data_IF_495762882588
#
_entry.id   IF_495762882588
#
_cell.length_a   1.000
_cell.length_b   1.000
_cell.length_c   1.000
_cell.angle_alpha   90.00
_cell.angle_beta   90.00
_cell.angle_gamma   90.00
#
_symmetry.space_group_name_H-M   'P 1'
#
loop_
_entity.id
_entity.type
_entity.pdbx_description
1 polymer ?
#
# COMPACT_ATOMS: atom_id res chain seq x y z
N UNK A 1 -36.35 -2.31 -57.57
CA UNK A 1 -35.30 -3.05 -57.21
C UNK A 1 -34.59 -2.45 -58.40
N UNK A 2 -32.95 -2.19 -57.74
CA UNK A 2 -32.35 -1.39 -58.65
C UNK A 2 -31.02 -2.68 -58.94
N UNK A 3 -30.53 -2.75 -60.01
CA UNK A 3 -29.38 -3.88 -60.39
C UNK A 3 -28.24 -4.08 -59.34
N UNK A 4 -28.07 -3.25 -58.23
CA UNK A 4 -27.42 -3.36 -57.76
C UNK A 4 -27.13 -4.60 -56.31
N UNK A 5 -26.20 -5.38 -56.04
CA UNK A 5 -26.00 -6.43 -55.07
C UNK A 5 -25.32 -5.63 -53.37
N UNK A 6 -26.15 -5.66 -52.86
CA UNK A 6 -25.53 -5.21 -51.51
C UNK A 6 -25.90 -6.23 -50.30
N UNK A 7 -24.39 -6.03 -49.72
CA UNK A 7 -24.21 -7.23 -48.85
C UNK A 7 -24.68 -6.46 -47.20
N UNK A 8 -25.77 -7.36 -46.66
CA UNK A 8 -26.44 -7.33 -45.89
C UNK A 8 -25.66 -7.38 -44.40
N UNK A 9 -25.91 -6.71 -43.51
CA UNK A 9 -25.41 -7.18 -41.99
C UNK A 9 -25.25 -7.78 -41.67
N UNK A 10 -24.65 -8.85 -40.60
CA UNK A 10 -25.14 -9.92 -39.94
C UNK A 10 -26.22 -10.09 -39.36
N UNK A 11 -26.21 -8.29 -38.69
CA UNK A 11 -27.29 -8.28 -37.39
C UNK A 11 -28.87 -8.38 -38.09
N UNK A 12 -28.98 -7.65 -39.45
CA UNK A 12 -29.93 -7.56 -40.28
C UNK A 12 -30.43 -9.02 -40.90
N UNK A 13 -29.15 -9.40 -41.34
CA UNK A 13 -29.55 -10.91 -42.07
C UNK A 13 -30.37 -11.66 -40.74
N UNK A 14 -29.64 -12.03 -39.59
CA UNK A 14 -30.20 -12.81 -38.36
C UNK A 14 -31.45 -12.08 -38.11
N UNK A 15 -32.03 -10.91 -37.45
CA UNK A 15 -33.68 -10.58 -37.66
C UNK A 15 -34.53 -10.31 -38.61
N UNK A 16 -34.18 -10.34 -39.74
CA UNK A 16 -34.92 -9.82 -40.85
C UNK A 16 -35.27 -10.92 -41.62
N UNK A 17 -34.26 -12.23 -41.58
CA UNK A 17 -34.31 -13.54 -42.22
C UNK A 17 -35.33 -14.00 -42.57
N UNK A 18 -35.50 -14.25 -40.73
CA UNK A 18 -36.75 -14.96 -40.39
C UNK A 18 -38.42 -14.47 -40.74
N UNK A 19 -38.27 -12.94 -40.97
CA UNK A 19 -39.50 -12.28 -41.00
C UNK A 19 -39.90 -12.42 -42.66
N UNK A 20 -38.83 -12.20 -43.49
CA UNK A 20 -38.74 -12.94 -44.83
C UNK A 20 -39.15 -14.39 -45.08
N UNK A 21 -38.64 -14.96 -44.46
CA UNK A 21 -38.66 -16.43 -45.13
C UNK A 21 -40.75 -16.80 -44.46
N UNK A 22 -40.79 -16.05 -43.29
CA UNK A 22 -42.56 -16.24 -43.16
C UNK A 22 -43.45 -15.61 -43.89
N UNK A 23 -42.94 -15.06 -44.34
CA UNK A 23 -43.40 -14.09 -45.59
C UNK A 23 -43.52 -14.61 -46.71
N UNK A 24 -42.12 -15.76 -47.37
CA UNK A 24 -42.34 -16.25 -48.26
C UNK A 24 -43.08 -17.40 -48.13
N UNK A 25 -42.64 -18.62 -46.66
CA UNK A 25 -43.77 -19.14 -46.70
C UNK A 25 -45.09 -19.37 -46.87
N UNK A 26 -45.68 -17.70 -46.69
CA UNK A 26 -47.38 -17.99 -46.68
C UNK A 26 -47.83 -17.22 -48.16
N UNK A 27 -46.71 -16.90 -48.83
CA UNK A 27 -46.95 -16.64 -49.78
C UNK A 27 -47.89 -15.19 -49.94
N UNK A 28 -47.43 -13.98 -48.88
CA UNK A 28 -47.89 -13.21 -48.78
C UNK A 28 -46.68 -11.84 -48.67
N UNK A 29 -47.26 -10.61 -48.79
CA UNK A 29 -46.34 -9.72 -48.65
C UNK A 29 -47.03 -8.97 -48.08
N UNK A 30 -47.62 -9.22 -46.76
CA UNK A 30 -48.22 -8.47 -45.68
C UNK A 30 -47.88 -9.21 -44.08
N UNK A 31 -47.85 -9.24 -42.99
CA UNK A 31 -48.04 -9.58 -41.71
C UNK A 31 -49.56 -8.97 -41.35
N UNK A 32 -49.99 -9.61 -40.74
CA UNK A 32 -51.44 -8.86 -40.27
C UNK A 32 -50.74 -9.16 -38.50
N UNK A 33 -51.09 -8.59 -38.47
CA UNK A 33 -50.71 -8.77 -36.41
C UNK A 33 -52.16 -8.26 -35.87
N UNK A 34 -52.06 -8.77 -34.46
CA UNK A 34 -52.70 -8.17 -33.61
C UNK A 34 -52.11 -6.91 -32.84
N UNK A 35 -52.99 -6.42 -31.72
CA UNK A 35 -52.58 -4.87 -31.22
C UNK A 35 -51.56 -5.50 -30.10
N UNK A 36 -51.14 -6.54 -29.31
CA UNK A 36 -50.35 -7.09 -28.76
C UNK A 36 -48.75 -7.74 -29.65
N UNK A 37 -49.34 -8.14 -30.74
CA UNK A 37 -48.07 -8.87 -31.63
C UNK A 37 -47.49 -7.08 -32.08
N UNK A 38 -48.13 -6.07 -32.50
CA UNK A 38 -47.99 -4.98 -33.17
C UNK A 38 -47.07 -4.22 -31.60
N UNK A 39 -47.64 -4.57 -30.70
CA UNK A 39 -46.60 -3.62 -29.40
C UNK A 39 -45.45 -4.48 -29.24
N UNK A 40 -45.10 -6.08 -29.13
CA UNK A 40 -44.30 -6.82 -28.99
C UNK A 40 -43.09 -6.38 -30.41
N UNK A 41 -43.25 -6.32 -31.85
CA UNK A 41 -42.75 -6.21 -32.58
C UNK A 41 -42.06 -4.99 -32.30
N UNK A 42 -42.66 -3.59 -32.21
CA UNK A 42 -42.20 -2.32 -31.52
C UNK A 42 -41.30 -2.37 -30.57
N UNK A 43 -41.35 -3.19 -29.54
CA UNK A 43 -40.46 -3.09 -28.29
C UNK A 43 -39.60 -3.87 -28.54
N UNK A 44 -39.12 -5.14 -29.38
CA UNK A 44 -38.25 -6.32 -29.59
C UNK A 44 -37.36 -5.93 -30.64
N UNK A 45 -38.77 -5.68 -31.77
CA UNK A 45 -37.91 -6.01 -33.25
C UNK A 45 -37.36 -4.93 -33.96
N UNK A 46 -38.26 -4.00 -33.87
CA UNK A 46 -38.27 -2.53 -34.42
C UNK A 46 -36.88 -1.78 -34.06
N UNK A 47 -36.34 -1.74 -32.50
CA UNK A 47 -35.38 -1.00 -32.23
C UNK A 47 -34.38 -1.74 -33.01
N UNK A 48 -34.22 -3.04 -33.26
CA UNK A 48 -32.58 -4.12 -34.07
C UNK A 48 -32.90 -3.50 -35.01
N UNK A 49 -33.90 -2.99 -36.00
CA UNK A 49 -33.67 -3.16 -37.52
C UNK A 49 -34.25 -1.67 -37.92
N UNK A 50 -34.25 -0.70 -37.10
CA UNK A 50 -34.59 0.98 -36.89
C UNK A 50 -33.53 1.90 -37.90
N UNK A 51 -32.35 0.70 -38.09
CA UNK A 51 -31.13 1.73 -38.97
C UNK A 51 -32.00 1.50 -40.53
N UNK A 52 -31.92 0.30 -40.79
CA UNK A 52 -32.30 -0.68 -41.89
C UNK A 52 -33.56 -0.86 -42.40
N UNK A 53 -34.85 0.10 -41.76
CA UNK A 53 -36.20 0.43 -42.59
C UNK A 53 -36.62 2.05 -41.79
N UNK A 54 -36.89 2.42 -43.19
CA UNK A 54 -37.46 3.50 -43.62
C UNK A 54 -39.18 3.31 -42.59
N UNK A 55 -39.29 3.79 -41.49
CA UNK A 55 -39.96 4.37 -40.84
C UNK A 55 -41.13 5.51 -40.79
N UNK A 56 -40.57 6.43 -41.96
CA UNK A 56 -41.27 7.57 -41.86
C UNK A 56 -42.70 7.58 -42.33
N UNK A 57 -43.05 6.94 -43.44
CA UNK A 57 -44.39 7.02 -43.90
C UNK A 57 -45.61 6.03 -42.70
N UNK A 58 -45.47 5.52 -41.25
CA UNK A 58 -45.80 5.41 -40.47
C UNK A 58 -47.10 6.73 -40.09
N UNK A 59 -48.38 6.26 -39.98
CA UNK A 59 -49.67 6.92 -39.60
C UNK A 59 -49.12 7.54 -37.92
N UNK A 60 -49.50 8.68 -37.50
CA UNK A 60 -48.93 9.38 -36.31
C UNK A 60 -49.43 8.45 -35.28
N UNK A 61 -50.63 8.09 -35.26
CA UNK A 61 -51.40 7.30 -34.25
C UNK A 61 -50.31 6.41 -33.74
N UNK A 62 -49.66 5.59 -34.92
CA UNK A 62 -48.77 4.91 -34.89
C UNK A 62 -47.87 4.90 -33.85
N UNK A 63 -47.08 5.70 -34.27
CA UNK A 63 -45.75 6.71 -33.99
C UNK A 63 -46.03 6.80 -32.29
N UNK A 64 -47.40 7.49 -32.04
CA UNK A 64 -47.23 8.12 -30.56
C UNK A 64 -47.72 6.78 -29.88
N UNK A 65 -48.36 5.76 -30.55
CA UNK A 65 -48.56 4.95 -29.41
C UNK A 65 -47.97 3.80 -29.20
N UNK A 66 -47.03 3.22 -30.62
CA UNK A 66 -46.00 1.92 -30.41
C UNK A 66 -44.44 2.40 -30.56
N UNK A 67 -44.00 3.68 -31.22
CA UNK A 67 -42.61 3.51 -31.06
C UNK A 67 -42.60 4.29 -29.57
N UNK A 68 -41.11 3.63 -29.18
CA UNK A 68 -40.93 4.03 -27.95
C UNK A 68 -39.91 5.39 -27.88
N UNK A 69 -40.40 6.39 -27.08
CA UNK A 69 -39.42 7.51 -26.74
C UNK A 69 -37.97 6.75 -26.65
N UNK A 70 -37.23 7.96 -27.09
CA UNK A 70 -35.54 7.35 -26.23
C UNK A 70 -35.58 6.41 -24.60
N UNK A 71 -34.93 5.82 -24.33
CA UNK A 71 -34.59 5.78 -23.45
C UNK A 71 -33.98 6.45 -22.25
N UNK A 72 -34.16 6.71 -21.38
CA UNK A 72 -33.55 7.38 -19.98
C UNK A 72 -33.24 6.21 -19.32
N UNK A 73 -31.93 7.09 -18.31
CA UNK A 73 -32.07 5.18 -17.24
C UNK A 73 -31.75 6.38 -16.18
N UNK A 74 -32.42 6.36 -14.98
CA UNK A 74 -31.78 6.92 -13.74
C UNK A 74 -31.71 6.21 -12.65
N UNK A 75 -30.86 6.28 -12.09
CA UNK A 75 -29.63 5.41 -11.00
C UNK A 75 -29.65 6.19 -9.54
N UNK A 76 -30.46 5.52 -8.55
CA UNK A 76 -30.35 6.25 -7.51
C UNK A 76 -29.41 5.24 -6.50
N UNK A 77 -27.85 5.90 -6.12
CA UNK A 77 -27.14 4.81 -5.14
C UNK A 77 -27.27 5.37 -3.94
N UNK A 78 -27.20 4.58 -3.20
CA UNK A 78 -27.07 4.92 -1.55
C UNK A 78 -26.04 3.65 -0.89
N UNK A 79 -26.19 3.43 0.51
CA UNK A 79 -25.76 2.50 1.25
C UNK A 79 -26.97 2.01 2.26
N UNK A 80 -27.05 0.47 2.36
CA UNK A 80 -27.62 0.01 3.28
C UNK A 80 -27.32 -0.11 4.93
N UNK A 81 -28.22 -0.68 5.79
CA UNK A 81 -27.57 -0.70 6.82
C UNK A 81 -26.33 -1.78 7.43
N UNK A 82 -26.08 -2.51 5.94
CA UNK A 82 -24.52 -2.98 6.00
C UNK A 82 -23.53 -2.68 5.47
N UNK A 83 -23.65 -1.61 5.09
CA UNK A 83 -22.75 -1.12 4.16
C UNK A 83 -22.71 -1.36 2.94
N UNK A 84 -23.43 -2.19 2.30
CA UNK A 84 -23.59 -2.91 0.77
C UNK A 84 -24.38 -1.29 0.17
N UNK A 85 -23.62 -1.74 -1.55
CA UNK A 85 -24.05 0.00 -2.44
C UNK A 85 -25.56 -0.63 -2.82
N UNK A 86 -26.46 0.11 -2.68
CA UNK A 86 -27.99 -0.29 -3.31
C UNK A 86 -28.04 1.15 -4.28
N UNK A 87 -29.00 0.34 -5.57
CA UNK A 87 -29.21 0.47 -6.40
C UNK A 87 -30.61 0.99 -7.24
N UNK A 88 -31.35 1.86 -6.75
CA UNK A 88 -32.41 1.77 -7.21
C UNK A 88 -32.71 2.96 -8.82
N UNK A 89 -33.22 1.88 -9.63
CA UNK A 89 -33.55 2.22 -10.99
C UNK A 89 -34.56 2.39 -11.50
N UNK A 90 -34.85 3.81 -12.36
CA UNK A 90 -36.01 3.96 -12.87
C UNK A 90 -35.70 4.18 -14.30
N UNK A 91 -36.51 3.68 -15.23
CA UNK A 91 -36.45 3.74 -16.79
C UNK A 91 -37.36 4.73 -17.07
N UNK A 92 -36.76 5.62 -18.01
CA UNK A 92 -37.98 7.10 -18.25
C UNK A 92 -38.07 6.95 -19.50
N UNK A 93 -39.50 7.34 -20.09
CA UNK A 93 -39.62 7.56 -21.26
C UNK A 93 -40.36 8.74 -21.58
N UNK A 94 -39.91 9.72 -22.21
CA UNK A 94 -40.15 11.33 -21.83
C UNK A 94 -40.91 11.62 -20.05
N UNK A 95 -42.08 11.83 -20.37
CA UNK A 95 -42.52 12.15 -18.64
C UNK A 95 -42.77 10.88 -18.24
N UNK A 96 -42.71 9.76 -18.90
CA UNK A 96 -43.09 8.76 -17.93
C UNK A 96 -41.99 7.55 -17.37
N UNK A 97 -42.01 7.61 -16.29
CA UNK A 97 -41.06 6.75 -15.11
C UNK A 97 -41.84 5.42 -14.46
N UNK A 98 -40.80 4.37 -14.30
CA UNK A 98 -41.08 3.34 -13.52
C UNK A 98 -39.94 2.56 -13.41
N UNK A 99 -40.06 1.80 -12.22
CA UNK A 99 -38.89 0.95 -11.74
C UNK A 99 -39.20 -0.58 -12.53
N UNK A 100 -37.94 -0.70 -13.64
CA UNK A 100 -38.46 -1.94 -14.25
C UNK A 100 -37.98 -3.51 -12.86
N UNK A 101 -38.07 -3.27 -12.22
CA UNK A 101 -37.96 -4.37 -11.00
C UNK A 101 -39.08 -4.81 -10.07
N UNK A 102 -40.02 -4.04 -10.57
CA UNK A 102 -41.55 -4.17 -9.96
C UNK A 102 -42.41 -4.76 -10.88
N UNK A 103 -43.19 -5.48 -10.53
CA UNK A 103 -44.36 -5.99 -11.72
C UNK A 103 -45.33 -5.37 -12.32
N UNK A 104 -45.06 -4.06 -11.80
CA UNK A 104 -46.01 -2.73 -12.59
C UNK A 104 -46.30 -2.77 -13.98
N UNK A 105 -47.69 -3.05 -14.43
CA UNK A 105 -48.22 -2.95 -16.14
C UNK A 105 -48.10 -1.39 -16.36
N UNK A 106 -47.15 -1.36 -17.81
CA UNK A 106 -46.95 0.30 -17.90
C UNK A 106 -47.81 0.03 -19.60
N UNK A 107 -48.49 1.08 -19.38
CA UNK A 107 -49.24 1.59 -20.69
C UNK A 107 -48.78 2.18 -21.64
N UNK A 108 -47.28 2.17 -22.65
CA UNK A 108 -46.63 3.20 -23.18
C UNK A 108 -45.66 2.29 -23.88
N UNK A 109 -45.19 2.32 -25.02
CA UNK A 109 -44.26 1.70 -25.48
C UNK A 109 -42.68 1.91 -24.79
N UNK A 110 -42.19 0.70 -25.15
CA UNK A 110 -41.16 0.05 -24.53
C UNK A 110 -39.78 -0.53 -25.55
N UNK A 111 -38.90 0.22 -24.98
CA UNK A 111 -37.71 -0.75 -26.35
C UNK A 111 -36.62 -1.83 -24.87
N UNK A 112 -37.50 -2.70 -25.02
CA UNK A 112 -37.07 -3.71 -24.20
C UNK A 112 -35.46 -4.41 -24.35
N UNK A 113 -35.08 -4.55 -25.53
CA UNK A 113 -33.66 -4.59 -25.56
C UNK A 113 -32.68 -3.49 -24.90
N UNK A 114 -33.11 -2.17 -24.84
CA UNK A 114 -32.28 -1.10 -24.35
C UNK A 114 -32.49 -1.27 -22.51
N UNK A 115 -33.75 -1.83 -22.36
CA UNK A 115 -33.74 -1.94 -20.87
C UNK A 115 -33.05 -3.15 -20.80
N UNK A 116 -33.02 -4.00 -21.21
CA UNK A 116 -32.50 -5.71 -20.97
C UNK A 116 -30.64 -5.07 -21.17
N UNK A 117 -30.18 -4.51 -22.04
CA UNK A 117 -28.79 -4.06 -22.26
C UNK A 117 -28.76 -3.36 -20.63
N UNK A 118 -29.43 -2.06 -20.37
CA UNK A 118 -28.98 -1.34 -19.19
C UNK A 118 -29.10 -2.55 -18.09
N UNK A 119 -29.91 -3.28 -17.44
CA UNK A 119 -30.02 -4.14 -16.54
C UNK A 119 -29.12 -5.39 -16.27
N UNK A 120 -28.61 -5.56 -17.61
CA UNK A 120 -27.99 -6.64 -17.64
C UNK A 120 -26.39 -6.30 -17.22
N UNK A 121 -25.82 -4.55 -17.67
CA UNK A 121 -24.74 -4.24 -17.43
C UNK A 121 -24.78 -4.44 -15.74
N UNK A 122 -25.67 -3.92 -15.02
CA UNK A 122 -25.48 -3.92 -13.42
C UNK A 122 -24.72 -5.79 -12.85
N UNK A 123 -25.83 -7.02 -13.53
CA UNK A 123 -25.42 -8.41 -13.37
C UNK A 123 -24.26 -8.31 -13.73
N UNK A 124 -23.55 -7.94 -14.82
CA UNK A 124 -22.17 -8.06 -14.92
C UNK A 124 -20.91 -7.27 -14.38
N UNK A 125 -21.65 -6.54 -13.54
CA UNK A 125 -20.55 -5.37 -12.30
C UNK A 125 -20.80 -6.08 -10.95
N UNK A 126 -21.97 -7.44 -10.91
CA UNK A 126 -22.11 -8.17 -9.52
C UNK A 126 -23.02 -8.03 -9.11
N UNK A 127 -24.34 -7.00 -9.50
CA UNK A 127 -25.23 -6.74 -8.55
C UNK A 127 -26.51 -7.47 -8.63
N UNK A 128 -27.39 -7.86 -7.23
CA UNK A 128 -27.82 -9.14 -7.40
C UNK A 128 -29.54 -8.22 -6.81
N UNK A 129 -30.56 -9.05 -7.58
CA UNK A 129 -31.84 -8.26 -7.35
C UNK A 129 -32.55 -8.85 -6.02
N UNK A 130 -32.75 -7.05 -4.94
CA UNK A 130 -33.41 -7.46 -3.71
C UNK A 130 -34.86 -7.43 -4.20
N UNK A 131 -35.51 -9.17 -4.24
CA UNK A 131 -36.92 -8.61 -5.29
C UNK A 131 -37.94 -7.79 -3.78
N UNK A 132 -37.53 -7.97 -2.89
CA UNK A 132 -38.17 -7.68 -1.58
C UNK A 132 -38.49 -5.97 -1.73
N UNK A 133 -37.57 -5.41 -2.20
CA UNK A 133 -37.45 -4.10 -2.06
C UNK A 133 -37.49 -3.39 -3.73
N UNK A 134 -37.38 -4.51 -4.38
CA UNK A 134 -37.50 -4.10 -6.23
C UNK A 134 -36.41 -3.37 -6.24
N UNK A 135 -35.15 -3.50 -5.96
CA UNK A 135 -33.62 -2.61 -6.19
C UNK A 135 -32.37 -3.58 -6.25
N UNK A 136 -31.21 -3.02 -7.19
CA UNK A 136 -29.88 -3.93 -6.88
C UNK A 136 -29.44 -3.91 -5.64
N UNK A 137 -28.88 -4.83 -5.11
CA UNK A 137 -27.63 -4.61 -4.48
C UNK A 137 -26.05 -5.31 -4.59
N UNK A 138 -25.35 -4.95 -4.35
CA UNK A 138 -23.72 -4.91 -4.18
C UNK A 138 -23.36 -5.04 -3.08
N UNK A 139 -23.01 -6.63 -2.48
CA UNK A 139 -22.56 -6.79 -1.19
C UNK A 139 -21.17 -7.68 -1.19
N UNK A 140 -20.46 -7.93 -2.11
CA UNK A 140 -19.51 -8.04 -2.09
C UNK A 140 -18.33 -7.21 -2.46
N UNK A 141 -17.57 -7.23 -0.78
CA UNK A 141 -16.57 -5.64 -0.69
C UNK A 141 -15.76 -5.74 -2.16
N UNK A 142 -15.16 -7.08 -2.52
CA UNK A 142 -14.44 -6.64 -3.87
C UNK A 142 -14.78 -5.93 -4.81
N UNK A 143 -16.12 -6.58 -5.31
CA UNK A 143 -16.91 -5.61 -6.65
C UNK A 143 -17.56 -4.26 -5.95
N UNK A 144 -17.56 -4.02 -4.64
CA UNK A 144 -17.58 -2.51 -4.25
C UNK A 144 -16.64 -1.84 -4.71
N UNK A 145 -16.01 -1.89 -3.99
CA UNK A 145 -14.02 -1.47 -3.75
C UNK A 145 -14.37 -1.54 -6.18
N UNK A 146 -14.55 -2.32 -6.65
CA UNK A 146 -14.25 -2.81 -8.14
C UNK A 146 -15.07 -1.72 -8.62
N UNK A 147 -16.50 -1.24 -8.29
CA UNK A 147 -17.36 -1.17 -8.59
C UNK A 147 -17.21 1.17 -8.95
N UNK A 148 -16.07 1.38 -6.84
CA UNK A 148 -16.48 2.61 -6.97
C UNK A 148 -15.28 3.07 -7.62
N UNK A 149 -13.65 2.45 -8.00
CA UNK A 149 -12.70 3.14 -8.33
C UNK A 149 -12.67 2.92 -10.07
N UNK A 150 -13.46 1.31 -10.61
CA UNK A 150 -13.40 1.47 -11.80
C UNK A 150 -13.99 1.88 -12.53
N UNK A 151 -15.47 1.41 -12.23
CA UNK A 151 -17.17 1.39 -13.17
C UNK A 151 -17.82 2.59 -13.21
N UNK A 152 -18.23 3.19 -11.46
CA UNK A 152 -19.10 4.39 -11.79
C UNK A 152 -18.29 5.41 -12.56
N UNK A 153 -17.42 5.33 -12.97
CA UNK A 153 -17.13 6.60 -14.10
C UNK A 153 -17.97 6.38 -15.65
N UNK A 154 -18.05 5.31 -15.90
CA UNK A 154 -18.42 4.45 -17.18
C UNK A 154 -20.26 5.16 -17.11
N UNK A 155 -20.46 4.43 -15.54
CA UNK A 155 -22.16 4.99 -15.62
C UNK A 155 -22.36 6.14 -15.32
N UNK A 156 -21.96 6.89 -14.88
CA UNK A 156 -22.24 8.05 -14.71
C UNK A 156 -22.19 9.25 -16.43
N UNK A 157 -21.02 8.59 -17.22
CA UNK A 157 -20.93 8.95 -18.69
C UNK A 157 -22.53 8.53 -19.27
N UNK A 158 -22.93 6.96 -19.27
CA UNK A 158 -23.89 6.75 -19.64
C UNK A 158 -25.32 6.77 -19.17
N UNK A 159 -25.18 7.09 -18.23
CA UNK A 159 -26.64 7.06 -17.10
C UNK A 159 -26.67 8.14 -16.54
N UNK A 160 -27.98 8.68 -16.04
CA UNK A 160 -28.29 9.60 -15.44
C UNK A 160 -28.01 9.08 -13.41
N UNK A 161 -27.07 9.56 -13.23
CA UNK A 161 -26.35 8.74 -11.54
C UNK A 161 -26.70 9.77 -10.59
N UNK A 162 -27.62 9.40 -9.52
CA UNK A 162 -27.92 10.19 -8.74
C UNK A 162 -27.19 9.55 -7.19
N UNK A 163 -26.49 10.44 -6.34
CA UNK A 163 -26.11 9.78 -4.89
C UNK A 163 -26.81 10.67 -4.03
N UNK A 164 -26.92 9.37 -3.02
CA UNK A 164 -26.81 10.40 -1.30
C UNK A 164 -25.95 11.23 -0.94
N UNK A 165 -26.40 12.02 0.06
CA UNK A 165 -24.80 12.65 0.83
C UNK A 165 -24.31 11.80 1.29
N UNK A 166 -25.15 10.12 1.61
CA UNK A 166 -24.07 9.94 2.80
C UNK A 166 -23.47 8.75 1.70
N UNK A 167 -23.49 8.60 0.55
CA UNK A 167 -22.84 7.35 -0.53
C UNK A 167 -21.72 8.16 -1.45
N UNK A 168 -21.87 9.88 -1.32
CA UNK A 168 -20.81 10.49 -1.45
C UNK A 168 -19.66 10.84 -0.19
N UNK A 169 -20.22 10.38 0.87
CA UNK A 169 -19.06 10.66 1.95
C UNK A 169 -18.18 9.60 1.99
N UNK A 170 -18.54 8.69 1.55
CA UNK A 170 -17.78 7.45 1.69
C UNK A 170 -16.69 7.12 0.18
N UNK A 171 -16.07 8.06 0.45
CA UNK A 171 -15.31 8.11 -0.88
C UNK A 171 -13.65 6.70 -0.69
N UNK A 172 -13.66 6.50 -1.61
CA UNK A 172 -11.93 5.94 -1.65
C UNK A 172 -10.55 6.90 -1.34
N UNK A 173 -10.19 6.49 -0.38
CA UNK A 173 -9.04 7.26 0.15
C UNK A 173 -7.86 6.60 -0.27
N UNK A 174 -6.75 7.13 -0.25
CA UNK A 174 -5.19 7.47 -0.71
C UNK A 174 -4.51 7.52 0.66
N UNK A 175 -4.17 6.67 1.54
CA UNK A 175 -3.46 7.20 2.57
C UNK A 175 -2.00 8.31 2.04
N UNK A 176 -2.30 9.81 2.50
CA UNK A 176 -1.34 10.85 1.91
C UNK A 176 -0.44 11.77 3.43
N UNK A 177 0.69 10.96 3.18
CA UNK A 177 1.75 11.75 4.49
C UNK A 177 1.81 13.11 4.00
N UNK A 178 1.34 14.19 4.63
CA UNK A 178 1.92 15.41 4.73
C UNK A 178 2.85 16.24 4.92
N UNK A 179 3.61 15.79 6.39
CA UNK A 179 4.21 15.99 7.00
C UNK A 179 5.17 14.58 8.08
N UNK A 180 6.48 14.61 8.12
CA UNK A 180 6.88 13.85 8.99
C UNK A 180 7.72 14.82 9.54
N UNK A 181 8.22 14.36 11.31
CA UNK A 181 9.06 15.00 12.02
C UNK A 181 10.39 13.99 12.47
N UNK A 182 11.07 14.44 12.63
CA UNK A 182 12.43 13.76 12.61
C UNK A 182 13.17 14.22 14.08
N UNK A 183 13.30 13.43 15.06
CA UNK A 183 14.00 14.12 16.28
C UNK A 183 14.77 12.93 17.20
N UNK A 184 15.94 13.71 17.29
CA UNK A 184 16.66 12.39 18.89
C UNK A 184 16.31 12.65 20.37
N UNK A 185 15.58 12.00 21.50
CA UNK A 185 15.15 12.36 22.56
C UNK A 185 16.23 10.86 23.25
N UNK A 186 16.62 11.23 24.52
CA UNK A 186 17.38 10.23 25.33
C UNK A 186 18.06 9.18 24.63
N UNK A 187 18.46 9.43 23.33
CA UNK A 187 19.66 8.40 22.50
C UNK A 187 18.37 7.62 21.67
N UNK A 188 17.39 8.03 21.55
CA UNK A 188 16.36 7.22 21.07
C UNK A 188 15.87 8.51 19.40
N UNK A 189 15.42 7.55 18.61
CA UNK A 189 15.23 8.11 17.32
C UNK A 189 13.48 8.20 17.35
N UNK A 190 12.83 9.38 17.45
CA UNK A 190 11.75 9.66 17.03
C UNK A 190 11.00 9.88 16.26
N UNK A 191 10.10 9.55 15.55
CA UNK A 191 9.11 9.45 14.26
C UNK A 191 8.15 9.76 14.68
N UNK A 192 7.66 11.49 14.28
CA UNK A 192 6.45 11.73 14.01
C UNK A 192 5.42 11.11 13.22
N UNK A 193 4.53 10.36 13.41
CA UNK A 193 3.48 10.03 11.72
C UNK A 193 2.15 10.27 12.44
N UNK A 194 1.92 11.67 13.02
CA UNK A 194 0.59 12.21 13.39
C UNK A 194 -0.23 12.36 12.12
N UNK A 195 0.89 12.84 11.11
CA UNK A 195 -0.10 13.60 9.79
C UNK A 195 0.21 12.69 8.63
N UNK A 196 -0.27 10.94 8.74
CA UNK A 196 0.19 10.22 7.77
C UNK A 196 -1.29 10.27 6.95
N UNK A 197 -2.27 10.52 7.32
CA UNK A 197 -3.67 10.50 6.89
C UNK A 197 -4.45 9.41 7.32
N UNK A 198 -4.21 8.46 7.91
CA UNK A 198 -4.75 7.66 8.51
C UNK A 198 -5.02 7.18 10.03
N UNK A 199 -6.30 7.01 10.24
CA UNK A 199 -6.00 6.80 11.74
C UNK A 199 -5.27 5.87 12.42
N UNK A 200 -5.01 6.11 13.26
CA UNK A 200 -3.62 5.58 14.07
C UNK A 200 -4.18 3.67 14.43
N UNK A 201 -5.31 4.03 14.78
CA UNK A 201 -5.69 2.76 15.45
C UNK A 201 -6.46 1.48 14.18
N UNK A 202 -6.29 2.00 12.88
CA UNK A 202 -6.15 0.83 11.78
C UNK A 202 -5.18 0.91 10.77
N UNK A 203 -4.30 1.34 11.49
CA UNK A 203 -2.77 1.39 10.70
C UNK A 203 -2.15 0.10 10.62
N UNK A 204 -2.50 -1.02 12.07
CA UNK A 204 -2.05 -2.18 11.97
C UNK A 204 -2.78 -3.46 10.92
N UNK A 205 -4.06 -2.83 10.95
CA UNK A 205 -4.81 -3.96 10.25
C UNK A 205 -4.48 -3.27 8.38
N UNK A 206 -4.09 -2.14 8.70
CA UNK A 206 -3.71 -1.88 6.97
C UNK A 206 -2.82 -2.02 6.38
N UNK A 207 -1.53 -1.95 7.34
CA UNK A 207 -0.19 -2.51 7.09
C UNK A 207 0.02 -3.76 6.57
N UNK A 208 -1.10 -4.95 7.90
CA UNK A 208 -0.95 -6.65 7.98
C UNK A 208 -1.69 -6.60 6.47
N UNK A 209 -3.06 -5.81 6.03
CA UNK A 209 -3.52 -6.39 4.10
C UNK A 209 -2.47 -5.56 3.02
N UNK A 210 -1.49 -4.52 3.44
CA UNK A 210 -0.83 -4.12 2.43
C UNK A 210 0.09 -5.26 2.11
N UNK A 211 1.02 -6.05 3.19
CA UNK A 211 1.86 -6.56 3.52
C UNK A 211 1.80 -8.28 2.47
N UNK A 212 0.09 -8.30 2.47
CA UNK A 212 -0.58 -9.32 2.16
C UNK A 212 -0.53 -9.33 0.38
N UNK A 213 -0.19 -7.62 -0.13
CA UNK A 213 -0.56 -7.23 -1.35
C UNK A 213 -2.03 -7.22 -1.38
N UNK A 214 -2.93 -7.40 -0.75
CA UNK A 214 -4.32 -6.91 -0.73
C UNK A 214 -4.08 -5.31 -1.69
N UNK A 215 -5.71 -5.11 -2.40
CA UNK A 215 -5.97 -3.94 -3.24
C UNK A 215 -6.49 -2.91 -2.24
N UNK A 216 -6.77 -3.19 -1.46
CA UNK A 216 -7.73 -2.02 -0.60
C UNK A 216 -7.96 -2.50 0.82
N UNK A 217 -8.26 -1.91 1.65
CA UNK A 217 -8.75 -2.26 2.87
C UNK A 217 -10.32 -1.07 3.41
N UNK A 218 -11.10 -1.88 4.08
CA UNK A 218 -12.35 -1.24 4.37
C UNK A 218 -12.70 -1.03 5.78
N UNK A 219 -12.72 0.61 5.82
CA UNK A 219 -12.73 0.85 7.28
C UNK A 219 -14.20 0.62 7.77
N UNK A 220 -13.82 0.80 9.38
CA UNK A 220 -15.40 0.22 10.15
C UNK A 220 -16.67 1.27 9.98
N UNK A 221 -16.69 2.54 8.94
CA UNK A 221 -17.20 3.67 8.54
C UNK A 221 -17.90 3.01 7.18
N UNK A 222 -17.51 1.95 6.86
CA UNK A 222 -17.89 1.30 5.13
C UNK A 222 -17.17 2.19 4.33
N UNK A 223 -16.18 3.25 4.43
CA UNK A 223 -15.21 3.94 3.37
C UNK A 223 -13.86 2.58 3.29
N UNK A 224 -13.57 3.16 1.87
CA UNK A 224 -12.28 2.73 1.61
C UNK A 224 -10.70 2.73 1.34
N UNK A 225 -9.19 2.35 1.82
CA UNK A 225 -8.21 2.51 1.72
C UNK A 225 -7.58 2.15 0.45
N UNK A 226 -7.61 2.55 -0.81
CA UNK A 226 -6.53 2.36 -1.58
C UNK A 226 -5.39 1.75 -1.16
N UNK A 227 -5.20 0.61 -1.35
CA UNK A 227 -3.45 0.19 -0.76
C UNK A 227 -2.08 0.15 -1.75
N UNK A 228 -3.01 0.26 -3.69
CA UNK A 228 -2.36 0.05 -4.80
C UNK A 228 -1.09 1.35 -4.65
N UNK A 229 0.25 0.61 -4.73
CA UNK A 229 1.32 2.23 -4.70
C UNK A 229 0.93 3.08 -4.21
N UNK A 230 1.31 2.98 -2.49
CA UNK A 230 0.98 4.34 -2.12
C UNK A 230 2.24 4.08 -1.53
N UNK A 231 2.79 5.23 -1.49
CA UNK A 231 4.22 5.71 -1.20
C UNK A 231 4.57 6.02 0.25
N UNK A 232 3.25 6.36 1.26
CA UNK A 232 3.36 6.44 2.69
C UNK A 232 3.08 5.19 2.85
N UNK A 233 2.27 3.99 2.57
CA UNK A 233 2.36 2.88 3.16
C UNK A 233 3.72 1.94 2.93
N UNK A 234 4.31 1.87 1.70
CA UNK A 234 5.60 1.61 1.08
C UNK A 234 6.50 2.30 2.20
N UNK A 235 6.38 3.37 2.54
CA UNK A 235 7.72 3.66 3.25
C UNK A 235 7.62 3.45 5.09
N UNK A 236 5.95 3.50 5.42
CA UNK A 236 6.07 2.43 6.68
C UNK A 236 6.43 1.54 6.78
N UNK A 237 6.13 0.26 4.93
CA UNK A 237 6.72 -0.98 4.81
C UNK A 237 8.34 -0.96 5.39
N UNK A 238 9.14 -0.28 4.22
CA UNK A 238 10.37 0.24 4.20
C UNK A 238 11.66 0.71 5.72
N UNK A 239 10.52 1.18 6.62
CA UNK A 239 10.87 1.21 7.50
C UNK A 239 11.22 -0.09 8.94
N UNK A 240 10.49 -1.22 8.18
CA UNK A 240 10.61 -2.48 8.98
C UNK A 240 10.50 -2.50 10.01
N UNK A 241 9.01 -2.34 10.47
CA UNK A 241 8.37 -1.76 11.84
C UNK A 241 7.57 -3.06 11.92
N UNK A 242 8.34 -4.09 12.25
CA UNK A 242 7.66 -5.42 13.16
C UNK A 242 6.81 -5.36 13.58
N UNK A 243 5.64 -5.80 13.66
CA UNK A 243 3.92 -5.85 13.82
C UNK A 243 3.91 -6.21 14.47
N UNK A 244 4.60 -7.33 15.55
CA UNK A 244 4.52 -7.66 17.08
C UNK A 244 5.24 -6.37 17.63
N UNK A 245 5.97 -5.68 17.46
CA UNK A 245 6.88 -4.88 18.29
C UNK A 245 6.22 -3.61 17.97
N UNK A 246 6.65 -3.16 16.47
CA UNK A 246 6.73 -1.74 15.87
C UNK A 246 5.42 -1.05 16.40
N UNK A 247 4.85 -1.47 16.40
CA UNK A 247 3.71 -0.61 16.98
C UNK A 247 3.05 -0.11 17.82
N UNK A 248 3.32 -1.41 18.77
CA UNK A 248 3.33 -1.37 20.54
C UNK A 248 4.29 0.23 21.36
N UNK A 249 5.44 0.26 19.93
CA UNK A 249 6.02 1.40 20.63
C UNK A 249 5.62 2.99 19.73
N UNK A 250 4.19 2.88 18.96
CA UNK A 250 3.64 3.80 18.71
C UNK A 250 2.85 4.69 19.84
N UNK A 251 3.10 5.52 20.32
CA UNK A 251 2.28 6.42 21.45
C UNK A 251 2.13 7.95 20.80
N UNK A 252 0.79 8.12 20.71
CA UNK A 252 0.30 9.86 20.65
C UNK A 252 0.77 10.05 19.20
N UNK A 253 1.05 9.03 17.85
CA UNK A 253 1.44 9.15 16.83
C UNK A 253 3.26 8.83 16.39
N UNK A 254 4.15 8.93 17.35
CA UNK A 254 4.88 9.38 17.29
C UNK A 254 6.11 7.52 17.54
N UNK A 255 6.78 7.02 16.57
CA UNK A 255 7.48 5.98 16.91
C UNK A 255 8.99 6.17 17.37
N UNK A 256 9.21 5.34 18.28
CA UNK A 256 11.03 5.69 18.73
C UNK A 256 11.48 4.37 18.53
N UNK A 257 12.65 4.62 17.57
CA UNK A 257 13.45 3.71 16.91
C UNK A 257 15.38 3.72 17.78
N UNK A 258 15.88 2.80 17.42
CA UNK A 258 17.15 2.68 18.02
C UNK A 258 18.03 3.54 16.90
N UNK A 259 18.75 4.64 17.46
CA UNK A 259 19.97 5.73 16.90
C UNK A 259 20.48 4.72 15.52
N UNK A 260 21.00 3.58 15.83
CA UNK A 260 21.66 2.75 14.81
C UNK A 260 20.86 2.94 13.21
N UNK A 261 19.27 3.19 13.60
CA UNK A 261 18.52 3.16 12.30
C UNK A 261 18.10 4.25 11.78
N UNK A 262 19.47 5.56 11.89
CA UNK A 262 19.05 6.93 11.62
C UNK A 262 19.82 6.89 10.10
N UNK A 263 20.55 6.15 9.77
CA UNK A 263 21.02 6.35 8.08
C UNK A 263 20.30 5.46 7.06
N UNK A 264 19.42 4.28 7.71
CA UNK A 264 18.41 3.39 7.04
C UNK A 264 17.44 4.72 7.07
N UNK A 265 16.75 5.30 7.52
CA UNK A 265 16.01 6.28 7.78
C UNK A 265 15.99 7.79 7.12
N UNK A 266 17.14 7.97 7.35
CA UNK A 266 17.43 9.04 6.11
C UNK A 266 17.56 8.78 4.26
N UNK A 267 17.75 7.57 4.17
CA UNK A 267 17.82 6.81 2.81
C UNK A 267 15.84 6.59 2.59
N UNK A 268 15.39 6.63 3.42
CA UNK A 268 13.82 6.62 3.08
C UNK A 268 12.88 7.74 3.29
N UNK A 269 14.01 8.79 3.98
CA UNK A 269 12.96 9.94 3.91
C UNK A 269 13.76 10.41 2.59
N UNK A 270 14.34 10.13 2.22
CA UNK A 270 15.27 10.71 0.81
C UNK A 270 14.52 10.07 -0.63
N UNK A 271 13.99 9.57 -0.46
CA UNK A 271 12.70 8.69 -1.57
C UNK A 271 11.60 9.10 -1.20
N UNK A 272 10.87 9.66 -0.33
CA UNK A 272 9.51 10.84 0.06
C UNK A 272 9.57 12.06 -1.21
N UNK A 273 8.05 11.72 -2.05
CA UNK A 273 7.89 13.22 -2.55
C UNK A 273 6.68 13.78 -1.81
N UNK A 274 7.02 15.00 -1.86
CA UNK A 274 5.68 15.82 -1.33
C UNK A 274 5.22 15.85 -0.61
N UNK A 275 6.18 15.52 0.85
CA UNK A 275 5.97 14.99 2.06
C UNK A 275 7.31 15.96 2.90
N UNK A 276 6.86 16.95 3.58
CA UNK A 276 7.87 17.95 5.09
C UNK A 276 8.00 17.39 5.59
N UNK A 277 9.30 17.47 5.39
CA UNK A 277 10.24 16.43 6.60
C UNK A 277 10.94 17.54 7.45
N UNK A 278 10.68 17.75 8.32
CA UNK A 278 10.97 18.52 9.74
C UNK A 278 12.20 17.33 10.21
N UNK A 279 13.57 17.71 10.77
CA UNK A 279 14.80 17.23 11.21
C UNK A 279 14.85 18.29 12.54
N UNK A 280 15.40 17.89 13.59
CA UNK A 280 16.12 18.36 14.60
C UNK A 280 17.44 18.28 14.13
N UNK A 281 18.21 20.03 15.32
CA UNK A 281 19.29 19.69 15.04
C UNK A 281 20.62 17.93 15.65
N UNK A 282 20.35 17.80 16.60
CA UNK A 282 20.89 16.72 16.90
C UNK A 282 20.99 15.17 15.72
N UNK A 283 19.44 15.33 15.24
CA UNK A 283 19.48 14.07 13.98
C UNK A 283 20.35 14.85 12.59
N UNK A 284 20.40 16.34 12.06
CA UNK A 284 21.22 16.71 11.36
C UNK A 284 22.56 16.31 11.64
N UNK A 285 23.07 17.08 12.58
CA UNK A 285 24.11 17.07 13.48
C UNK A 285 24.84 14.90 12.76
N UNK A 286 24.30 14.22 13.57
CA UNK A 286 24.59 13.09 13.60
C UNK A 286 24.52 12.44 12.07
N UNK A 287 23.32 12.88 11.65
CA UNK A 287 23.62 12.19 10.18
C UNK A 287 25.15 12.31 8.88
N UNK A 288 25.24 14.30 8.98
CA UNK A 288 26.51 14.75 8.30
C UNK A 288 27.38 14.22 8.84
N UNK A 289 27.57 13.88 10.32
CA UNK A 289 28.82 12.90 11.16
C UNK A 289 29.08 11.83 10.36
N UNK A 290 28.02 11.20 9.95
CA UNK A 290 28.05 9.69 9.66
C UNK A 290 28.31 9.76 8.40
N UNK A 291 27.78 10.50 7.35
CA UNK A 291 27.69 10.71 6.03
C UNK A 291 29.06 11.23 5.44
N UNK A 292 30.34 11.97 6.23
CA UNK A 292 30.94 13.09 6.15
C UNK A 292 32.29 12.18 6.61
N UNK A 293 32.76 11.45 5.88
CA UNK A 293 34.26 11.07 5.83
C UNK A 293 35.11 12.26 6.40
N UNK A 294 34.95 13.06 6.11
CA UNK A 294 36.00 14.36 5.98
C UNK A 294 35.67 15.32 6.97
N UNK A 295 34.91 15.30 7.95
CA UNK A 295 34.54 16.17 9.26
C UNK A 295 34.86 15.34 10.17
N UNK A 296 35.65 13.92 10.08
CA UNK A 296 35.91 13.62 11.66
C UNK A 296 36.35 14.51 12.18
N UNK A 297 36.02 15.44 13.39
CA UNK A 297 37.03 15.75 14.53
C UNK A 297 38.54 15.07 14.39
N UNK A 298 39.76 15.27 14.60
CA UNK A 298 40.82 14.75 14.69
C UNK A 298 40.87 14.68 16.36
N UNK A 299 40.28 13.10 16.02
CA UNK A 299 40.28 12.60 17.60
C UNK A 299 42.08 12.23 17.62
N UNK A 300 42.58 12.81 18.61
CA UNK A 300 44.20 12.29 19.21
C UNK A 300 44.15 10.98 19.68
N UNK A 301 45.17 10.04 18.35
CA UNK A 301 45.26 8.89 19.37
C UNK A 301 46.11 8.58 20.59
N UNK A 302 45.68 7.69 20.98
CA UNK A 302 46.43 8.05 22.64
C UNK A 302 47.87 7.79 22.47
N UNK A 303 48.31 8.58 24.00
CA UNK A 303 50.08 8.78 23.49
C UNK A 303 50.45 7.48 23.98
N UNK A 304 49.78 6.87 25.11
CA UNK A 304 50.55 5.45 25.12
C UNK A 304 50.19 4.21 24.70
N UNK A 305 49.60 4.43 23.56
CA UNK A 305 49.90 3.03 22.34
C UNK A 305 51.28 3.18 21.95
N UNK A 306 51.83 1.70 22.11
CA UNK A 306 52.79 1.69 21.78
C UNK A 306 53.26 1.06 20.44
N UNK A 307 52.84 1.95 19.45
CA UNK A 307 52.61 1.97 18.08
C UNK A 307 52.39 2.76 17.38
N UNK A 308 52.61 3.26 16.01
CA UNK A 308 52.73 4.55 15.25
C UNK A 308 51.45 3.85 14.28
N UNK A 309 50.01 4.34 14.19
CA UNK A 309 49.20 3.99 12.89
C UNK A 309 49.14 4.34 11.54
N UNK A 310 49.32 3.62 10.85
CA UNK A 310 49.46 4.13 9.46
C UNK A 310 48.12 5.23 9.41
N UNK A 311 48.11 5.66 8.21
CA UNK A 311 47.27 6.82 7.52
C UNK A 311 45.64 6.12 7.50
N UNK A 312 45.20 4.91 6.67
CA UNK A 312 44.20 4.22 6.35
C UNK A 312 43.79 3.81 8.08
N UNK A 313 44.90 3.26 8.69
CA UNK A 313 44.32 2.96 10.24
C UNK A 313 44.07 4.05 11.22
N UNK A 314 44.51 5.21 10.80
CA UNK A 314 43.96 6.69 11.75
C UNK A 314 42.58 6.87 11.38
N UNK A 315 42.36 6.46 9.83
CA UNK A 315 40.97 6.57 9.17
C UNK A 315 39.98 5.70 10.18
N UNK A 316 40.08 4.02 10.14
CA UNK A 316 39.51 3.44 11.36
C UNK A 316 39.59 3.67 12.07
N UNK A 317 40.23 3.96 12.81
CA UNK A 317 40.70 4.52 14.18
C UNK A 317 39.03 5.79 14.57
N UNK A 318 39.24 6.85 14.05
CA UNK A 318 38.75 7.66 14.03
C UNK A 318 36.66 7.14 13.53
N UNK A 319 36.62 6.26 12.90
CA UNK A 319 35.91 5.84 12.24
C UNK A 319 35.06 4.81 13.72
N UNK A 320 35.58 4.13 13.87
CA UNK A 320 35.19 3.61 15.23
C UNK A 320 34.86 4.56 16.30
N UNK A 321 35.80 5.43 16.52
CA UNK A 321 35.51 6.15 17.46
C UNK A 321 33.98 7.28 17.31
N UNK A 322 33.80 7.47 16.29
CA UNK A 322 32.43 8.29 15.52
C UNK A 322 31.39 6.89 16.10
N UNK A 323 31.47 5.97 15.35
CA UNK A 323 30.50 4.68 16.13
C UNK A 323 30.08 5.13 17.47
N UNK A 324 31.49 4.75 18.58
CA UNK A 324 31.49 4.66 19.75
C UNK A 324 30.31 5.49 20.50
N UNK A 325 30.78 7.35 19.90
CA UNK A 325 30.04 8.13 20.06
C UNK A 325 28.74 8.50 20.11
N UNK A 326 28.36 7.96 19.05
CA UNK A 326 26.93 7.50 18.74
C UNK A 326 26.05 6.05 19.07
N UNK A 327 26.93 5.73 19.99
CA UNK A 327 26.71 4.20 20.88
C UNK A 327 26.43 3.15 19.43
N UNK A 328 26.93 3.30 18.23
CA UNK A 328 26.45 2.43 17.63
C UNK A 328 27.60 1.13 16.73
N UNK A 329 27.09 0.11 16.55
CA UNK A 329 28.39 -0.93 15.81
C UNK A 329 28.51 -1.09 15.21
N UNK A 330 29.62 -1.42 14.63
CA UNK A 330 30.31 -1.59 13.50
C UNK A 330 31.06 -2.50 12.69
N UNK A 331 31.21 -2.74 11.30
CA UNK A 331 32.22 -4.35 10.89
C UNK A 331 33.08 -3.40 10.74
N UNK A 332 34.59 -3.66 10.77
CA UNK A 332 35.80 -2.81 10.38
C UNK A 332 36.28 -4.70 9.22
N UNK A 333 36.27 -4.34 7.95
CA UNK A 333 36.22 -5.12 7.09
C UNK A 333 37.50 -4.95 6.21
N UNK A 334 38.33 -4.24 6.97
CA UNK A 334 39.82 -4.06 5.90
C UNK A 334 40.30 -5.54 5.79
N UNK A 335 41.38 -5.76 5.17
CA UNK A 335 41.79 -6.92 4.56
C UNK A 335 42.56 -7.80 5.33
N UNK A 336 43.05 -8.96 5.52
CA UNK A 336 43.90 -9.73 5.86
C UNK A 336 44.96 -9.18 6.73
N UNK A 337 45.71 -8.61 7.70
CA UNK A 337 47.39 -8.69 7.71
C UNK A 337 47.00 -6.63 8.31
N UNK A 338 46.28 -6.12 7.58
CA UNK A 338 46.10 -4.58 8.08
C UNK A 338 46.01 -4.26 9.04
N UNK A 339 46.06 -4.98 10.31
CA UNK A 339 46.11 -4.51 11.59
C UNK A 339 44.56 -3.84 12.68
N UNK A 340 43.75 -4.71 11.54
CA UNK A 340 42.14 -4.68 12.42
C UNK A 340 42.44 -4.38 13.53
N UNK A 341 43.04 -5.22 14.53
CA UNK A 341 43.27 -5.97 16.01
C UNK A 341 44.07 -4.05 16.85
N UNK A 342 45.29 -3.68 15.71
CA UNK A 342 45.47 -2.60 16.87
C UNK A 342 44.53 -1.29 16.70
N UNK A 343 43.92 -1.05 15.59
CA UNK A 343 42.50 -0.32 15.88
C UNK A 343 42.07 -0.41 16.48
N UNK A 344 41.61 -1.61 17.01
CA UNK A 344 40.66 -2.16 18.01
C UNK A 344 41.59 -1.65 19.26
N UNK A 345 42.46 -1.98 19.61
CA UNK A 345 43.12 -2.01 21.00
C UNK A 345 43.66 -0.51 21.22
N UNK A 346 43.80 0.25 20.17
CA UNK A 346 44.02 2.26 20.00
C UNK A 346 42.52 2.40 20.57
N UNK A 347 41.30 1.79 20.35
CA UNK A 347 39.99 2.57 20.71
C UNK A 347 39.93 2.09 22.04
N UNK A 348 39.94 0.72 22.75
CA UNK A 348 39.98 0.18 24.17
C UNK A 348 40.52 1.10 24.76
N UNK A 349 42.36 1.33 24.65
CA UNK A 349 42.95 2.41 25.09
C UNK A 349 42.47 3.72 25.58
N UNK A 350 42.05 4.49 24.88
CA UNK A 350 41.09 5.49 24.53
C UNK A 350 39.89 5.41 25.85
N UNK A 351 39.48 4.61 25.45
CA UNK A 351 38.22 4.72 26.45
C UNK A 351 39.10 4.10 27.94
N UNK A 352 39.24 3.73 28.24
CA UNK A 352 40.48 3.41 29.32
C UNK A 352 40.76 4.74 29.88
N UNK A 353 41.14 5.59 29.14
CA UNK A 353 42.46 6.52 29.56
C UNK A 353 40.92 7.70 29.87
N UNK A 354 40.15 7.98 28.87
CA UNK A 354 39.14 8.92 28.99
C UNK A 354 38.10 8.90 30.34
N UNK A 355 37.34 7.36 30.20
CA UNK A 355 36.53 6.61 31.43
C UNK A 355 36.36 5.76 32.09
N UNK A 356 37.77 4.75 31.87
CA UNK A 356 38.02 4.52 33.04
C UNK A 356 37.73 3.37 34.16
N UNK A 357 36.24 2.80 34.14
CA UNK A 357 35.22 2.72 34.84
C UNK A 357 34.69 1.28 34.52
N UNK A 358 34.79 0.59 32.90
CA UNK A 358 34.16 -0.40 32.49
C UNK A 358 35.03 -1.57 32.52
N UNK A 359 35.46 -2.64 32.12
CA UNK A 359 36.04 -3.40 31.12
C UNK A 359 35.53 -3.36 29.91
N UNK A 360 36.39 -3.59 29.04
CA UNK A 360 35.69 -3.52 27.58
C UNK A 360 36.12 -5.35 27.02
N UNK A 361 35.60 -5.89 26.63
CA UNK A 361 35.35 -7.30 26.41
C UNK A 361 35.68 -7.74 25.06
N UNK A 362 36.29 -8.92 24.25
CA UNK A 362 36.84 -9.35 23.57
C UNK A 362 36.27 -10.70 23.23
N UNK A 363 35.43 -11.29 22.60
CA UNK A 363 35.05 -12.10 21.99
C UNK A 363 35.85 -13.03 20.80
N UNK A 364 36.34 -14.36 20.77
CA UNK A 364 36.63 -14.47 19.57
C UNK A 364 37.06 -16.13 19.24
N UNK A 365 37.47 -16.53 18.74
CA UNK A 365 37.74 -18.36 18.79
C UNK A 365 38.91 -18.69 19.91
N UNK A 366 38.48 -20.00 20.45
CA UNK A 366 39.60 -19.97 21.48
C UNK A 366 41.24 -20.37 20.99
N UNK A 367 41.37 -20.29 20.06
CA UNK A 367 42.53 -20.45 19.60
C UNK A 367 43.63 -19.02 18.96
N UNK A 368 42.61 -17.87 19.35
CA UNK A 368 42.87 -16.27 19.13
C UNK A 368 42.95 -15.36 20.32
N UNK A 369 42.37 -15.90 21.56
CA UNK A 369 42.75 -15.26 22.46
C UNK A 369 43.48 -15.16 23.25
N UNK A 370 44.84 -16.16 23.34
CA UNK A 370 46.34 -16.22 23.27
C UNK A 370 47.17 -14.75 22.14
N UNK A 371 46.50 -14.69 20.97
CA UNK A 371 46.97 -13.69 19.90
C UNK A 371 46.13 -12.39 20.23
N UNK A 372 45.44 -12.18 21.14
CA UNK A 372 44.92 -10.85 21.46
C UNK A 372 45.36 -10.29 22.73
N UNK A 373 45.68 -11.07 23.75
CA UNK A 373 46.68 -11.11 24.57
C UNK A 373 47.87 -10.23 24.19
N UNK A 374 48.41 -10.93 23.58
CA UNK A 374 49.85 -10.71 23.14
C UNK A 374 50.34 -9.79 22.22
N UNK A 375 48.86 -9.20 21.38
CA UNK A 375 49.13 -7.99 20.82
C UNK A 375 48.61 -6.83 21.60
N UNK A 376 47.66 -7.27 22.47
CA UNK A 376 47.56 -5.90 23.55
C UNK A 376 48.16 -5.78 24.18
N UNK A 377 49.84 -6.76 25.21
CA UNK A 377 50.59 -6.45 26.06
C UNK A 377 51.77 -5.76 25.22
N UNK A 378 51.75 -5.98 23.37
CA UNK A 378 52.57 -5.52 22.41
C UNK A 378 52.25 -4.06 22.38
N UNK A 379 51.23 -3.72 22.48
CA UNK A 379 50.37 -2.32 22.03
C UNK A 379 49.75 -1.46 22.82
N UNK A 380 49.72 -1.98 23.75
CA UNK A 380 49.16 -1.38 24.68
C UNK A 380 49.50 -1.62 26.44
N UNK A 381 50.28 -1.87 26.98
CA UNK A 381 50.81 -2.61 27.95
C UNK A 381 50.24 -1.89 29.14
N UNK A 382 49.39 -0.57 29.38
CA UNK A 382 49.53 -0.12 30.32
C UNK A 382 47.56 -0.77 30.67
N UNK A 383 46.92 -1.41 29.69
CA UNK A 383 46.04 -1.97 29.56
C UNK A 383 45.83 -3.42 30.61
N UNK A 384 45.68 -3.78 31.87
CA UNK A 384 45.38 -4.96 32.32
C UNK A 384 44.37 -5.90 31.74
N UNK A 385 44.85 -6.99 31.50
CA UNK A 385 44.09 -7.99 30.87
C UNK A 385 43.61 -8.79 31.60
N UNK A 386 41.92 -9.38 31.45
CA UNK A 386 41.74 -10.97 32.13
C UNK A 386 41.44 -11.63 30.92
N UNK A 387 41.79 -13.03 30.52
CA UNK A 387 41.53 -14.43 30.09
C UNK A 387 40.77 -14.94 30.83
N UNK A 388 39.46 -15.16 30.39
CA UNK A 388 38.61 -16.33 30.21
C UNK A 388 38.79 -17.16 29.87
N UNK A 389 39.29 -18.15 30.48
CA UNK A 389 39.65 -19.74 29.93
C UNK A 389 39.62 -20.83 31.17
N UNK A 390 39.65 -21.80 31.00
CA UNK A 390 39.81 -23.22 31.72
C UNK A 390 38.81 -23.57 32.11
N UNK A 391 38.75 -24.31 33.28
CA UNK A 391 37.49 -25.16 34.01
C UNK A 391 35.91 -24.39 34.57
N UNK A 392 35.27 -24.25 34.61
CA UNK A 392 33.70 -23.52 34.92
C UNK A 392 34.47 -23.00 36.58
N UNK A 393 34.98 -23.81 37.26
CA UNK A 393 35.27 -22.75 38.89
C UNK A 393 36.43 -21.89 38.54
N UNK A 394 37.48 -22.10 37.40
CA UNK A 394 38.26 -21.40 37.50
C UNK A 394 37.58 -20.09 36.52
N UNK A 395 37.01 -20.24 35.40
CA UNK A 395 36.28 -19.07 35.06
C UNK A 395 35.54 -18.36 36.19
N UNK A 396 34.75 -18.71 37.29
CA UNK A 396 33.68 -18.13 37.82
C UNK A 396 34.95 -17.72 38.93
N UNK A 397 35.89 -17.81 39.13
CA UNK A 397 36.98 -17.16 39.67
C UNK A 397 37.47 -15.95 39.23
N UNK A 398 37.26 -15.70 38.09
CA UNK A 398 38.28 -14.93 36.93
C UNK A 398 36.88 -13.62 37.10
N UNK A 399 35.82 -14.55 36.53
CA UNK A 399 34.47 -13.39 35.88
C UNK A 399 34.24 -12.45 37.50
N UNK A 400 34.57 -13.09 39.05
CA UNK A 400 34.45 -12.20 39.87
C UNK A 400 35.66 -11.47 40.15
N UNK A 401 36.39 -11.03 39.46
CA UNK A 401 37.66 -9.94 39.24
C UNK A 401 37.65 -9.38 38.27
N UNK A 402 36.86 -9.61 37.51
CA UNK A 402 36.31 -8.33 36.17
C UNK A 402 36.17 -7.04 36.48
N UNK A 403 36.02 -6.14 37.40
CA UNK A 403 36.01 -4.96 37.80
C UNK A 403 37.28 -4.55 37.78
N UNK A 404 38.53 -5.29 38.32
CA UNK A 404 39.71 -5.12 38.25
C UNK A 404 40.79 -5.03 37.16
N UNK A 405 39.83 -5.03 35.81
CA UNK A 405 40.75 -5.40 34.54
C UNK A 405 40.17 -4.29 33.56
N UNK A 406 40.78 -3.78 32.75
CA UNK A 406 40.28 -3.18 31.69
C UNK A 406 39.51 -3.69 30.46
N UNK A 407 40.43 -5.10 30.11
CA UNK A 407 40.30 -5.74 29.01
C UNK A 407 39.98 -7.09 29.55
N UNK A 408 38.83 -7.88 28.90
CA UNK A 408 38.43 -8.82 29.45
C UNK A 408 38.33 -9.45 27.93
N UNK A 409 39.62 -10.76 27.51
CA UNK A 409 38.93 -11.86 26.50
C UNK A 409 38.39 -13.14 26.76
N UNK A 410 37.61 -13.80 25.96
CA UNK A 410 37.22 -15.11 25.78
C UNK A 410 36.80 -15.78 24.52
N UNK A 411 36.52 -16.82 24.78
CA UNK A 411 35.78 -17.23 23.89
C UNK A 411 34.28 -17.83 23.32
N UNK A 412 34.08 -17.85 22.09
CA UNK A 412 32.40 -18.22 21.69
C UNK A 412 32.18 -19.32 22.81
N UNK A 413 32.55 -20.13 23.01
CA UNK A 413 32.20 -21.36 23.71
C UNK A 413 32.70 -21.56 25.18
N UNK A 414 33.25 -20.43 25.87
CA UNK A 414 33.09 -19.89 27.12
C UNK A 414 32.04 -19.25 27.37
N UNK A 415 31.31 -18.75 26.40
CA UNK A 415 29.70 -17.63 26.85
C UNK A 415 28.57 -18.60 26.70
N UNK A 416 28.71 -19.91 26.78
CA UNK A 416 27.78 -21.18 26.87
C UNK A 416 27.54 -21.10 28.17
#
# INVERSE_FOLDING_TARGET
FTDSLYRCDIKFENTILNILETLRKNYTNEIIMDEKEVTNFFAMIAPEIEESVVTDDLPKYVKDKYIPQKLGVKIYLDYDANNNVIADIKFCYGKNEYNPLTNQNVNFARNMIKENEALNQFIKTGFMLDRKNARLILANDEKIYQFLSEEIEDYMKKYEVLATETFKKKEIRAPQMKSIGVRIENNLLQIDLSQIGIELSDLSDIMEKYKLKKTFHRLKDGSYIDLKQNETLKFLDDLNLDMENGFTNLKDGVITLQNYRSLYLERCLKNLNNVEVTKDEAYKNMVESLETEQKTVQMEIPKNLNASLRTYQKIGYQWLKTLDSYQFGGILADDMGLGKTIQVIAVILDYVNKEGKMPSLVVCPSSLTLNWLNETNKFAPSLKVCVISGNAIERAKRIDKIPQYDLVITSYDSLK
#
